data_IF_262020482107
#
_entry.id   IF_262020482107
#
_cell.length_a   1.000
_cell.length_b   1.000
_cell.length_c   1.000
_cell.angle_alpha   90.00
_cell.angle_beta   90.00
_cell.angle_gamma   90.00
#
_symmetry.space_group_name_H-M   'P 1'
#
loop_
_entity.id
_entity.type
_entity.pdbx_description
1 polymer ?
#
# COMPACT_ATOMS: atom_id res chain seq x y z
N UNK A 1 -16.06 8.23 -7.12
CA UNK A 1 -16.05 6.80 -6.66
C UNK A 1 -14.70 6.37 -7.30
N UNK A 2 -13.32 6.07 -6.21
CA UNK A 2 -12.51 5.44 -5.94
C UNK A 2 -12.14 4.13 -6.39
N UNK A 3 -11.50 3.76 -7.33
CA UNK A 3 -11.57 2.38 -7.12
C UNK A 3 -9.72 1.63 -7.06
N UNK A 4 -9.83 0.97 -6.11
CA UNK A 4 -8.19 -0.02 -6.17
C UNK A 4 -8.23 -0.73 -6.78
N UNK A 5 -7.26 -0.94 -7.48
CA UNK A 5 -6.95 -1.86 -8.59
C UNK A 5 -5.87 -2.99 -8.23
N UNK A 6 -5.67 -4.21 -7.62
CA UNK A 6 -4.58 -5.29 -7.52
C UNK A 6 -4.44 -6.14 -8.34
N UNK A 7 -3.39 -5.91 -8.53
CA UNK A 7 -2.86 -6.90 -9.89
C UNK A 7 -2.40 -8.28 -8.86
N UNK A 8 -2.82 -9.19 -9.16
CA UNK A 8 -2.61 -10.76 -8.90
C UNK A 8 -1.70 -11.59 -10.09
N UNK A 9 -0.87 -12.37 -9.69
CA UNK A 9 -0.82 -12.84 -10.47
C UNK A 9 -1.18 -13.88 -11.84
N UNK A 10 -2.41 -13.93 -12.04
CA UNK A 10 -3.72 -14.43 -13.00
C UNK A 10 -4.35 -13.58 -13.44
N UNK A 11 -4.80 -12.48 -12.51
CA UNK A 11 -6.19 -11.76 -12.88
C UNK A 11 -5.81 -10.71 -12.38
N UNK A 12 -7.19 -9.37 -12.46
CA UNK A 12 -6.77 -7.89 -11.84
C UNK A 12 -8.33 -8.11 -11.14
N UNK A 13 -8.18 -7.64 -9.81
CA UNK A 13 -9.00 -7.10 -8.34
C UNK A 13 -9.27 -5.48 -9.00
N UNK A 14 -10.62 -4.93 -8.77
CA UNK A 14 -10.55 -4.06 -8.75
C UNK A 14 -11.83 -3.87 -8.06
N UNK A 15 -11.71 -3.39 -7.09
CA UNK A 15 -12.72 -2.77 -5.86
C UNK A 15 -12.59 -1.82 -5.42
N UNK A 16 -13.95 -0.79 -4.69
CA UNK A 16 -13.85 0.45 -4.23
C UNK A 16 -13.44 0.51 -2.27
N UNK A 17 -13.01 1.19 -1.82
CA UNK A 17 -12.89 1.30 -0.49
C UNK A 17 -13.78 0.92 0.56
N UNK A 18 -14.89 0.99 0.41
CA UNK A 18 -15.59 0.18 1.28
C UNK A 18 -15.97 -1.31 0.99
N UNK A 19 -15.41 -1.40 0.07
CA UNK A 19 -15.78 -3.03 -0.48
C UNK A 19 -14.36 -3.97 0.29
N UNK A 20 -13.61 -3.34 0.20
CA UNK A 20 -12.16 -4.03 1.00
C UNK A 20 -12.09 -3.59 2.48
N UNK A 21 -12.68 -2.52 2.83
CA UNK A 21 -13.34 -2.37 4.50
C UNK A 21 -13.77 -3.38 4.96
N UNK A 22 -15.00 -3.54 4.01
CA UNK A 22 -16.22 -5.11 4.11
C UNK A 22 -15.52 -6.44 4.39
N UNK A 23 -14.65 -6.60 3.55
CA UNK A 23 -14.29 -7.96 2.92
C UNK A 23 -12.98 -8.34 4.54
N UNK A 24 -12.00 -7.42 4.37
CA UNK A 24 -11.12 -7.52 5.77
C UNK A 24 -11.74 -7.76 6.69
N UNK A 25 -12.85 -6.90 7.45
CA UNK A 25 -13.02 -6.70 8.53
C UNK A 25 -13.83 -7.76 8.95
N UNK A 26 -13.93 -8.93 8.04
CA UNK A 26 -14.20 -10.61 8.16
C UNK A 26 -13.01 -11.18 8.54
N UNK A 27 -11.82 -10.49 8.45
CA UNK A 27 -10.84 -11.42 9.19
C UNK A 27 -9.88 -10.12 10.39
N UNK A 28 -10.04 -9.71 11.09
CA UNK A 28 -9.48 -8.48 11.61
C UNK A 28 -7.94 -8.56 11.92
N UNK A 29 -7.17 -9.98 11.72
CA UNK A 29 -5.90 -10.36 11.93
C UNK A 29 -5.15 -10.04 10.54
N UNK A 30 -5.97 -10.65 9.97
CA UNK A 30 -5.38 -10.31 8.81
C UNK A 30 -5.35 -8.40 8.53
N UNK A 31 -6.38 -7.97 8.70
CA UNK A 31 -6.59 -6.35 8.53
C UNK A 31 -5.45 -5.77 9.39
N UNK A 32 -4.83 -6.34 10.15
CA UNK A 32 -3.49 -5.44 11.44
C UNK A 32 -2.61 -5.87 10.60
N UNK A 33 -2.21 -7.30 10.62
CA UNK A 33 -1.02 -7.41 9.49
C UNK A 33 -0.83 -5.96 7.82
N UNK A 34 -2.00 -6.40 7.07
CA UNK A 34 -2.17 -5.47 6.25
C UNK A 34 -1.39 -4.12 6.19
N UNK A 35 -2.33 -3.40 7.62
CA UNK A 35 -1.59 -2.09 8.04
C UNK A 35 -0.58 -2.11 7.94
N UNK A 36 0.49 -3.17 8.88
CA UNK A 36 1.39 -2.93 9.33
C UNK A 36 2.79 -3.30 8.14
N UNK A 37 2.34 -4.04 7.21
CA UNK A 37 2.94 -3.96 5.83
C UNK A 37 2.87 -2.76 5.25
N UNK A 38 1.68 -1.94 5.45
CA UNK A 38 1.73 -0.85 4.53
C UNK A 38 2.43 0.40 5.17
N UNK A 39 2.67 0.58 6.83
CA UNK A 39 3.80 1.46 7.21
C UNK A 39 5.08 1.41 6.83
N UNK A 40 5.48 -0.27 6.80
CA UNK A 40 6.67 -0.49 6.16
C UNK A 40 7.25 0.36 4.79
N UNK A 41 6.05 -0.33 4.00
CA UNK A 41 6.18 0.26 2.49
C UNK A 41 6.42 1.89 2.54
N UNK A 42 5.85 2.31 3.24
CA UNK A 42 5.48 3.89 3.23
C UNK A 42 6.87 4.22 4.15
N UNK A 43 7.45 3.86 4.69
CA UNK A 43 8.73 4.20 5.39
C UNK A 43 9.67 3.85 4.79
N UNK A 44 9.74 2.90 3.88
CA UNK A 44 11.01 2.65 2.83
C UNK A 44 10.56 3.68 1.19
N UNK A 45 10.04 3.72 1.26
CA UNK A 45 9.38 5.09 -0.08
C UNK A 45 9.96 6.71 0.59
N UNK A 46 9.35 6.98 1.83
CA UNK A 46 10.03 7.87 2.55
C UNK A 46 11.60 7.91 2.58
N UNK A 47 12.22 7.22 2.43
CA UNK A 47 13.68 7.26 3.13
C UNK A 47 14.02 7.01 1.79
N UNK A 48 14.09 6.18 0.54
CA UNK A 48 14.12 6.73 -0.93
C UNK A 48 13.81 7.27 -1.23
N UNK A 49 13.01 8.41 -0.95
CA UNK A 49 12.45 9.47 -1.40
C UNK A 49 13.88 11.07 -0.63
N UNK A 50 14.17 10.47 0.36
CA UNK A 50 15.44 11.39 0.60
C UNK A 50 16.67 11.10 0.45
N UNK A 51 16.95 9.43 0.16
CA UNK A 51 18.16 9.28 -0.78
C UNK A 51 18.07 10.24 -2.13
N UNK A 52 17.39 10.10 -2.66
CA UNK A 52 17.09 10.76 -4.59
C UNK A 52 17.23 12.43 -3.87
N UNK A 53 16.33 12.68 -2.95
CA UNK A 53 17.29 14.14 -2.54
C UNK A 53 18.03 14.62 -2.28
N UNK A 54 18.65 13.78 -1.86
CA UNK A 54 19.77 14.09 -1.00
C UNK A 54 21.28 14.14 -2.50
N UNK A 55 20.80 13.14 -2.89
CA UNK A 55 22.06 12.66 -4.34
C UNK A 55 22.03 14.16 -5.78
N UNK A 56 20.62 15.07 -5.42
CA UNK A 56 20.74 16.16 -6.25
C UNK A 56 21.48 17.58 -5.64
N UNK A 57 22.00 17.28 -4.49
CA UNK A 57 22.83 18.17 -4.04
C UNK A 57 24.65 18.02 -4.14
N UNK A 58 25.26 16.97 -4.81
CA UNK A 58 26.20 16.54 -4.69
C UNK A 58 26.60 17.76 -5.97
N UNK A 59 26.98 18.64 -6.15
CA UNK A 59 28.11 19.82 -7.10
C UNK A 59 29.41 19.42 -6.94
#
# INVERSE_FOLDING_TARGET
>A
MNYIKIQLPKHILVLTAQEIEHLLAKDPELWARAIGRGKGVLRYERMKAREEAGETTKV
#
